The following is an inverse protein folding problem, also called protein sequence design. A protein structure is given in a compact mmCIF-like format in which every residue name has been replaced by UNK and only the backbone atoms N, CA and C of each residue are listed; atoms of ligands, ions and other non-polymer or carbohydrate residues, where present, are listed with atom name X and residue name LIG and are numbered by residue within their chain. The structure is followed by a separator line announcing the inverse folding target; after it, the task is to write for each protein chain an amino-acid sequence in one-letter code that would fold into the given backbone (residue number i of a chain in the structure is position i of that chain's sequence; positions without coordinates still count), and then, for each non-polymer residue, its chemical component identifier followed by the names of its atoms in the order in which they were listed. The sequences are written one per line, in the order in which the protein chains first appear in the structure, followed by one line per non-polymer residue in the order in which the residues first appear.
data_IF_214988844653
#
_entry.id   IF_214988844653
#
_cell.length_a   1.000
_cell.length_b   1.000
_cell.length_c   1.000
_cell.angle_alpha   90.00
_cell.angle_beta   90.00
_cell.angle_gamma   90.00
#
_symmetry.space_group_name_H-M   'P 1'
#
loop_
_entity.id
_entity.type
_entity.pdbx_description
1 polymer ?
#
# COMPACT_ATOMS: atom_id res chain seq x y z
N UNK A 1 -10.20 14.44 4.19
CA UNK A 1 -10.48 13.27 4.27
C UNK A 1 -9.88 12.22 3.39
N UNK A 2 -9.59 10.99 3.65
CA UNK A 2 -8.73 9.49 2.48
C UNK A 2 -9.35 8.83 3.57
N UNK A 3 -9.88 7.96 2.17
CA UNK A 3 -10.34 6.35 2.28
C UNK A 3 -9.06 5.61 1.56
N UNK A 4 -8.87 4.20 1.88
CA UNK A 4 -8.11 3.20 1.35
C UNK A 4 -8.60 1.80 1.64
N UNK A 5 -8.38 0.85 0.89
CA UNK A 5 -8.36 -0.35 0.60
C UNK A 5 -7.25 -1.05 0.18
N UNK A 6 -6.41 -2.01 0.62
CA UNK A 6 -5.72 -3.15 0.14
C UNK A 6 -6.23 -4.37 0.08
N UNK A 7 -5.82 -5.31 -0.68
CA UNK A 7 -6.64 -6.53 -0.44
C UNK A 7 -5.85 -7.81 -1.40
N UNK A 8 -6.04 -8.60 -1.26
CA UNK A 8 -5.24 -9.92 -1.52
C UNK A 8 -6.26 -10.93 -2.51
N UNK A 9 -5.81 -11.39 -4.15
CA UNK A 9 -6.85 -12.16 -4.26
C UNK A 9 -6.60 -13.76 -4.22
N UNK A 10 -7.09 -14.55 -3.51
CA UNK A 10 -6.15 -16.21 -3.06
C UNK A 10 -6.33 -16.93 -4.09
N UNK A 11 -7.13 -16.76 -5.62
CA UNK A 11 -7.02 -17.25 -6.50
C UNK A 11 -5.64 -16.87 -7.48
N UNK A 12 -5.63 -15.65 -7.68
CA UNK A 12 -4.35 -15.09 -8.47
C UNK A 12 -2.95 -15.30 -7.88
N UNK A 13 -3.17 -14.83 -6.38
CA UNK A 13 -1.81 -14.40 -5.84
C UNK A 13 -1.68 -13.17 -5.93
N UNK A 14 -2.65 -11.92 -7.00
CA UNK A 14 -2.50 -10.86 -7.05
C UNK A 14 -3.00 -9.75 -5.37
N UNK A 15 -2.28 -8.55 -5.45
CA UNK A 15 -2.42 -7.95 -4.34
C UNK A 15 -2.90 -6.75 -5.11
N UNK A 16 -3.64 -5.53 -4.91
CA UNK A 16 -4.36 -4.24 -5.53
C UNK A 16 -4.56 -3.41 -4.12
N UNK A 17 -4.46 -2.27 -4.23
CA UNK A 17 -4.74 -1.40 -3.47
C UNK A 17 -5.76 -0.27 -4.52
N UNK A 18 -6.50 0.32 -3.28
CA UNK A 18 -7.46 1.79 -4.38
C UNK A 18 -7.45 2.80 -2.83
N UNK A 19 -7.17 4.18 -3.56
CA UNK A 19 -7.13 5.20 -2.84
C UNK A 19 -8.07 5.98 -3.02
N UNK A 20 -8.93 6.69 -2.51
CA UNK A 20 -9.70 7.95 -2.61
C UNK A 20 -9.36 9.27 -1.26
N UNK A 21 -9.12 10.41 -2.04
CA UNK A 21 -8.80 11.41 -1.46
C UNK A 21 -9.11 12.37 -2.28
N UNK A 22 -9.08 13.96 -1.67
CA UNK A 22 -8.90 15.31 -2.39
C UNK A 22 -7.23 15.89 -3.11
N UNK A 23 -6.46 15.16 -2.46
CA UNK A 23 -5.18 15.13 -2.44
C UNK A 23 -4.38 14.80 -3.96
N UNK A 24 -4.26 15.45 -5.18
CA UNK A 24 -3.68 15.22 -6.37
C UNK A 24 -2.70 14.22 -6.30
N UNK A 25 -2.39 13.19 -7.15
CA UNK A 25 -1.52 12.34 -7.11
C UNK A 25 -1.05 11.01 -6.22
N UNK A 26 -1.77 11.03 -4.88
CA UNK A 26 -2.15 10.11 -3.63
C UNK A 26 -1.32 8.69 -3.77
N UNK A 27 -1.39 7.73 -5.24
CA UNK A 27 -0.87 6.86 -5.10
C UNK A 27 0.48 6.80 -5.28
N UNK A 28 1.29 8.05 -5.68
CA UNK A 28 2.56 7.95 -5.32
C UNK A 28 3.69 8.20 -4.34
N UNK A 29 2.57 8.95 -3.39
CA UNK A 29 2.97 8.96 -2.05
C UNK A 29 2.56 8.17 -1.02
N UNK A 30 1.45 7.38 -1.03
CA UNK A 30 0.78 6.47 -0.14
C UNK A 30 0.75 5.16 -0.22
N UNK A 31 1.12 4.51 -1.40
CA UNK A 31 0.60 3.03 -2.34
C UNK A 31 1.90 2.52 -2.50
N UNK A 32 2.44 1.53 -1.96
CA UNK A 32 3.83 0.75 -2.44
C UNK A 32 3.58 -1.01 -2.44
N UNK A 33 3.98 -1.12 -2.97
CA UNK A 33 3.88 -3.03 -3.73
C UNK A 33 4.95 -3.09 -3.68
N UNK A 34 5.40 -4.91 -3.58
CA UNK A 34 6.62 -5.75 -4.19
C UNK A 34 6.04 -6.92 -4.34
N UNK A 35 6.04 -7.45 -5.57
CA UNK A 35 5.95 -8.84 -5.86
C UNK A 35 6.40 -9.73 -5.51
N UNK A 36 5.47 -10.39 -5.13
CA UNK A 36 5.60 -11.85 -4.00
C UNK A 36 5.60 -11.03 -2.24
N UNK A 37 5.15 -10.29 -2.07
CA UNK A 37 5.57 -9.69 -0.37
C UNK A 37 4.21 -9.32 -0.23
N UNK A 38 3.58 -8.22 -1.04
CA UNK A 38 2.22 -7.48 -0.56
C UNK A 38 2.35 -6.18 -0.73
N UNK A 39 1.50 -5.27 -0.01
CA UNK A 39 1.15 -3.66 -0.62
C UNK A 39 1.13 -3.32 1.04
N UNK A 40 1.50 -1.95 0.88
CA UNK A 40 1.15 -1.50 1.94
C UNK A 40 0.58 0.04 1.86
N UNK A 41 -0.07 0.33 2.04
CA UNK A 41 -0.88 1.95 2.21
C UNK A 41 -0.63 2.74 3.37
N UNK A 42 -0.14 3.89 3.03
CA UNK A 42 0.28 4.70 4.69
C UNK A 42 -0.73 5.87 3.92
N UNK A 43 -1.76 6.15 5.17
CA UNK A 43 -2.50 7.51 5.03
C UNK A 43 -2.55 8.41 6.55
N UNK A 44 -3.48 9.23 6.51
CA UNK A 44 -3.18 10.42 7.37
C UNK A 44 -1.79 11.52 7.26
N UNK A 45 -0.94 11.39 7.86
CA UNK A 45 0.00 12.34 7.66
C UNK A 45 1.06 10.59 6.56
N UNK A 46 1.05 10.68 5.45
CA UNK A 46 1.80 9.65 4.48
C UNK A 46 3.74 10.14 4.96
N UNK A 47 3.95 8.64 5.24
CA UNK A 47 5.10 8.65 5.51
C UNK A 47 5.59 7.46 4.43
N UNK A 48 6.45 7.89 3.34
CA UNK A 48 6.89 6.58 2.40
C UNK A 48 7.47 5.89 2.77
N UNK A 49 8.49 6.30 3.73
CA UNK A 49 9.86 5.27 4.50
C UNK A 49 8.85 4.00 5.31
N UNK A 50 7.41 4.63 6.26
CA UNK A 50 6.37 3.55 6.66
C UNK A 50 6.60 2.03 5.64
N UNK A 51 5.75 2.47 4.42
CA UNK A 51 5.62 1.96 3.61
C UNK A 51 6.62 0.66 3.48
N UNK A 52 8.48 1.14 2.82
CA UNK A 52 9.49 0.52 2.69
C UNK A 52 9.86 0.01 4.19
N UNK A 53 9.53 -0.01 4.97
CA UNK A 53 9.99 -0.66 6.05
C UNK A 53 8.96 -1.60 6.51
N UNK A 54 7.57 -1.16 6.37
CA UNK A 54 6.73 -2.86 6.16
C UNK A 54 6.42 -3.13 4.91
N UNK A 55 7.25 -3.28 3.72
CA UNK A 55 7.04 -4.28 3.20
C UNK A 55 8.62 -5.41 3.33
N UNK A 56 9.62 -4.55 3.75
CA UNK A 56 10.77 -5.47 4.83
C UNK A 56 10.42 -6.49 5.77
N UNK A 57 9.45 -5.81 6.46
CA UNK A 57 9.18 -6.57 7.50
C UNK A 57 8.24 -7.89 6.87
N UNK A 58 7.08 -7.53 5.78
CA UNK A 58 6.26 -8.51 5.22
C UNK A 58 6.97 -9.70 4.85
N UNK A 59 7.97 -9.26 4.06
CA UNK A 59 9.02 -10.20 3.53
C UNK A 59 9.55 -11.22 4.22
N UNK A 60 10.03 -10.75 5.68
CA UNK A 60 10.51 -11.54 6.98
C UNK A 60 9.36 -12.20 7.27
N UNK A 61 8.77 -12.18 7.33
CA UNK A 61 7.44 -13.21 8.00
C UNK A 61 7.21 -12.24 9.43
#
# INVERSE_FOLDING_TARGET
MTFSIAACDPRTGMFGACVSTKFPAVGSITTFARAGVGIVVTQARANPLLAVDGLDFLERG
#
